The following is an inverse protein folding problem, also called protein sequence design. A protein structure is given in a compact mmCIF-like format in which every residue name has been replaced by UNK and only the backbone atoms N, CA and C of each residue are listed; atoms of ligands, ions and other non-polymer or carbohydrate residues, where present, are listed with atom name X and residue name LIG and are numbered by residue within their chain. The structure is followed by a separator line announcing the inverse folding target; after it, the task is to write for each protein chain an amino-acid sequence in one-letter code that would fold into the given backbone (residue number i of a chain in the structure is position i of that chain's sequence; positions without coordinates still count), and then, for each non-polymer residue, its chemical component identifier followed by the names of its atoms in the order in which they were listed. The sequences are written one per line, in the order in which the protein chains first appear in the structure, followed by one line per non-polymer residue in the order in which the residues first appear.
data_IF_828371519412
#
_entry.id   IF_828371519412
#
_cell.length_a   1.000
_cell.length_b   1.000
_cell.length_c   1.000
_cell.angle_alpha   90.00
_cell.angle_beta   90.00
_cell.angle_gamma   90.00
#
_symmetry.space_group_name_H-M   'P 1'
#
loop_
_entity.id
_entity.type
_entity.pdbx_description
1 polymer ?
#
# COMPACT_ATOMS: atom_id res chain seq x y z
N UNK A 1 -5.36 -35.15 41.98
CA UNK A 1 -4.32 -33.30 42.59
C UNK A 1 -3.82 -33.19 40.87
N UNK A 2 -3.46 -33.74 39.88
CA UNK A 2 -3.06 -33.77 38.41
C UNK A 2 -3.69 -32.75 37.64
N UNK A 3 -5.28 -32.91 37.27
CA UNK A 3 -5.79 -32.46 36.54
C UNK A 3 -6.01 -30.39 36.50
N UNK A 4 -5.57 -30.13 38.06
CA UNK A 4 -5.62 -28.38 38.11
C UNK A 4 -4.67 -27.88 37.57
N UNK A 5 -3.72 -28.33 37.34
CA UNK A 5 -2.37 -27.72 36.47
C UNK A 5 -2.61 -27.30 35.03
N UNK A 6 -3.33 -28.68 34.15
CA UNK A 6 -3.57 -28.28 32.63
C UNK A 6 -4.19 -27.45 32.55
N UNK A 7 -5.32 -26.98 32.93
CA UNK A 7 -6.39 -26.19 32.80
C UNK A 7 -5.77 -24.49 32.85
N UNK A 8 -5.17 -24.29 33.99
CA UNK A 8 -4.37 -22.86 34.18
C UNK A 8 -3.02 -22.20 33.00
N UNK A 9 -2.96 -23.17 32.36
CA UNK A 9 -1.84 -22.90 31.38
C UNK A 9 -2.53 -22.72 30.04
N UNK A 10 -3.29 -23.49 29.71
CA UNK A 10 -4.19 -23.33 28.50
C UNK A 10 -4.49 -21.86 28.25
N UNK A 11 -5.14 -21.42 29.59
CA UNK A 11 -6.02 -20.13 29.68
C UNK A 11 -5.25 -19.23 29.74
N UNK A 12 -3.83 -18.95 30.17
CA UNK A 12 -2.39 -18.22 30.03
C UNK A 12 -2.37 -17.93 28.53
N UNK A 13 -1.84 -19.37 27.64
CA UNK A 13 -1.99 -19.40 26.19
C UNK A 13 -2.84 -18.68 25.24
N UNK A 14 -3.93 -18.48 25.88
CA UNK A 14 -5.36 -17.51 24.89
C UNK A 14 -5.18 -16.53 25.11
N UNK A 15 -4.47 -15.51 26.23
CA UNK A 15 -5.34 -14.09 26.96
C UNK A 15 -3.85 -13.72 26.41
N UNK A 16 -2.59 -14.30 25.18
CA UNK A 16 -1.49 -13.11 24.99
C UNK A 16 -1.72 -13.28 23.25
N UNK A 17 -2.62 -13.39 22.66
CA UNK A 17 -3.15 -13.69 21.53
C UNK A 17 -3.65 -12.54 21.03
N UNK A 18 -4.82 -12.17 21.98
CA UNK A 18 -5.82 -11.25 21.83
C UNK A 18 -5.41 -9.94 22.25
N UNK A 19 -4.26 -9.42 22.98
CA UNK A 19 -3.85 -8.47 23.59
C UNK A 19 -3.29 -8.22 22.37
N UNK A 20 -2.53 -8.67 21.94
CA UNK A 20 -1.24 -8.88 20.98
C UNK A 20 -1.96 -8.18 19.44
N UNK A 21 -3.22 -8.55 19.16
CA UNK A 21 -4.28 -8.48 18.17
C UNK A 21 -5.22 -6.91 18.29
N UNK A 22 -5.45 -6.73 19.44
CA UNK A 22 -5.83 -5.24 19.60
C UNK A 22 -5.32 -4.24 19.68
N UNK A 23 -3.71 -4.15 20.04
CA UNK A 23 -2.93 -3.31 20.20
C UNK A 23 -2.80 -2.85 18.43
N UNK A 24 -2.36 -4.16 17.63
CA UNK A 24 -2.01 -3.63 16.14
C UNK A 24 -3.27 -3.24 15.32
N UNK A 25 -4.49 -3.27 15.87
CA UNK A 25 -5.81 -2.39 15.25
C UNK A 25 -5.82 -1.04 16.11
N UNK A 26 -5.39 -0.50 16.79
CA UNK A 26 -5.32 0.82 17.50
C UNK A 26 -4.07 1.16 16.63
N UNK A 27 -2.93 0.69 16.70
CA UNK A 27 -1.74 1.54 15.87
C UNK A 27 -2.18 1.35 14.16
N UNK A 28 -2.22 0.64 13.69
CA UNK A 28 -2.11 0.24 12.38
C UNK A 28 -4.17 -0.18 11.92
N UNK A 29 -4.57 1.30 12.10
CA UNK A 29 -6.18 1.33 11.38
C UNK A 29 -6.23 0.27 9.53
N UNK A 30 -7.32 -0.59 10.20
CA UNK A 30 -7.15 -0.99 8.75
C UNK A 30 -6.35 -1.72 8.01
N UNK A 31 -5.19 -1.85 9.13
CA UNK A 31 -3.76 -2.92 8.53
C UNK A 31 -4.56 -4.24 7.56
N UNK A 32 -4.38 -4.40 6.22
CA UNK A 32 -4.66 -5.58 5.87
C UNK A 32 -3.71 -6.18 4.76
N UNK A 33 -3.56 -7.47 4.49
CA UNK A 33 -2.86 -7.75 3.27
C UNK A 33 -3.48 -7.97 2.07
N UNK A 34 -2.66 -7.55 1.15
CA UNK A 34 -3.31 -7.60 -0.06
C UNK A 34 -2.78 -8.70 -0.87
N UNK A 35 -1.61 -8.84 -0.77
CA UNK A 35 -0.26 -10.29 -1.58
C UNK A 35 0.90 -10.02 -0.83
N UNK A 36 1.53 -11.31 -1.35
CA UNK A 36 2.76 -11.22 -0.45
C UNK A 36 3.95 -10.02 -0.04
N UNK A 37 3.54 -9.19 -1.09
CA UNK A 37 4.50 -8.11 -0.97
C UNK A 37 3.67 -6.75 -0.82
N UNK A 38 2.62 -6.69 -0.95
CA UNK A 38 1.62 -5.44 -0.49
C UNK A 38 0.54 -5.73 0.25
N UNK A 39 0.76 -4.36 1.20
CA UNK A 39 0.07 -4.10 2.79
C UNK A 39 -1.29 -3.08 2.28
N UNK A 40 -2.15 -2.49 2.91
CA UNK A 40 -2.57 -1.16 2.96
C UNK A 40 -2.88 -0.88 4.08
N UNK A 41 -3.68 0.03 4.71
CA UNK A 41 -3.96 0.05 5.50
C UNK A 41 -4.78 1.83 5.78
N UNK A 42 -4.96 2.48 6.82
CA UNK A 42 -5.01 4.16 7.26
C UNK A 42 -3.75 4.49 8.38
N UNK A 43 -3.94 5.50 7.49
CA UNK A 43 -2.51 6.15 8.52
C UNK A 43 -1.83 5.94 9.73
N UNK A 44 -0.80 5.45 9.88
CA UNK A 44 -0.55 4.60 11.30
C UNK A 44 -0.63 5.74 12.37
N UNK A 45 -0.92 5.85 13.64
CA UNK A 45 -1.11 6.01 14.96
C UNK A 45 0.47 5.87 15.21
N UNK A 46 0.79 6.36 16.83
CA UNK A 46 1.62 6.34 17.39
C UNK A 46 2.43 5.20 17.63
N UNK A 47 3.49 4.51 17.04
CA UNK A 47 3.70 3.26 17.66
C UNK A 47 4.09 2.65 16.36
N UNK A 48 3.05 2.92 15.50
CA UNK A 48 2.35 2.25 14.11
C UNK A 48 3.96 2.18 12.92
N UNK A 49 4.48 3.04 12.74
CA UNK A 49 5.81 2.49 11.80
C UNK A 49 6.24 1.53 12.65
N UNK A 50 6.97 1.54 13.80
CA UNK A 50 7.82 0.45 14.30
C UNK A 50 7.07 -0.90 14.45
N UNK A 51 5.77 -1.09 14.45
CA UNK A 51 4.75 -1.99 13.83
C UNK A 51 4.76 -2.64 12.77
N UNK A 52 4.79 -1.72 12.03
CA UNK A 52 5.26 -2.31 10.54
C UNK A 52 6.35 -2.37 9.96
N UNK A 53 7.83 -2.04 10.97
CA UNK A 53 9.17 -2.80 10.94
C UNK A 53 8.91 -3.99 11.59
N UNK A 54 8.39 -4.44 12.75
CA UNK A 54 8.44 -5.91 13.19
C UNK A 54 7.69 -6.71 11.95
N UNK A 55 6.46 -6.40 11.31
CA UNK A 55 5.75 -6.81 10.41
C UNK A 55 6.64 -7.00 9.24
N UNK A 56 7.68 -7.01 8.91
CA UNK A 56 8.50 -6.99 8.19
C UNK A 56 8.15 -6.36 6.60
N UNK A 57 7.91 -5.07 7.18
CA UNK A 57 7.71 -4.09 6.08
C UNK A 57 8.66 -3.27 5.35
N UNK A 58 9.47 -2.68 4.58
CA UNK A 58 10.23 -2.35 3.95
C UNK A 58 10.11 -0.92 3.75
N UNK A 59 9.10 -0.77 2.94
CA UNK A 59 8.63 0.87 1.92
C UNK A 59 7.08 1.08 2.22
N UNK A 60 7.40 2.42 2.50
CA UNK A 60 6.09 3.55 2.61
C UNK A 60 5.37 3.78 1.95
N UNK A 61 4.30 3.66 0.97
CA UNK A 61 3.77 4.70 0.50
C UNK A 61 3.16 5.68 0.75
N UNK A 62 3.06 6.70 1.29
CA UNK A 62 1.76 7.40 1.50
C UNK A 62 1.23 8.40 0.41
N UNK A 63 0.12 8.10 0.08
CA UNK A 63 -0.70 9.07 -0.60
C UNK A 63 -1.65 9.86 -0.12
N UNK A 64 -1.33 10.84 1.23
CA UNK A 64 -1.33 12.21 1.63
C UNK A 64 -0.92 13.68 0.80
N UNK A 65 -1.63 14.55 0.81
CA UNK A 65 -1.12 15.37 0.52
C UNK A 65 0.34 16.10 1.50
N UNK A 66 1.08 16.59 1.17
CA UNK A 66 2.13 17.06 1.77
C UNK A 66 1.94 18.30 3.08
N UNK A 67 2.56 18.41 3.84
CA UNK A 67 2.24 19.06 5.36
C UNK A 67 3.20 18.25 6.39
N UNK A 68 2.92 19.38 7.47
CA UNK A 68 3.53 18.87 8.77
C UNK A 68 3.79 16.85 9.01
N UNK A 69 2.36 17.07 9.18
CA UNK A 69 2.23 15.59 9.52
C UNK A 69 2.61 14.36 8.26
N UNK A 70 2.54 14.61 7.12
CA UNK A 70 3.66 13.66 6.40
C UNK A 70 5.26 14.32 6.30
N UNK A 71 5.53 15.32 6.94
CA UNK A 71 7.22 15.53 7.08
C UNK A 71 7.19 14.73 8.29
N UNK A 72 7.06 14.95 9.10
CA UNK A 72 6.82 13.66 10.75
C UNK A 72 6.84 12.53 10.06
N UNK A 73 6.26 11.92 9.73
CA UNK A 73 5.90 10.62 9.82
C UNK A 73 7.28 9.92 8.46
N UNK A 74 7.68 10.95 7.84
CA UNK A 74 8.89 10.76 6.69
C UNK A 74 10.10 10.56 7.78
N UNK A 75 9.84 11.78 8.06
CA UNK A 75 11.20 11.65 9.37
C UNK A 75 11.13 10.85 9.66
N UNK A 76 10.32 10.36 10.99
CA UNK A 76 10.29 8.40 11.66
C UNK A 76 10.63 7.71 10.92
N UNK A 77 9.88 7.54 9.69
CA UNK A 77 9.76 6.37 8.86
C UNK A 77 11.30 6.29 8.49
N UNK A 78 12.00 7.04 8.00
CA UNK A 78 13.51 6.97 7.63
C UNK A 78 14.57 6.90 8.91
N UNK A 79 14.51 7.25 10.08
CA UNK A 79 14.93 6.93 11.18
C UNK A 79 14.72 5.55 11.46
N UNK A 80 13.77 4.87 11.24
CA UNK A 80 13.35 3.30 10.93
C UNK A 80 14.15 2.47 9.95
N UNK A 81 14.55 3.42 9.09
CA UNK A 81 15.37 2.73 7.97
C UNK A 81 14.31 2.18 6.65
N UNK A 82 12.82 2.67 6.64
CA UNK A 82 12.27 2.59 6.03
C UNK A 82 12.77 3.15 4.39
N UNK A 83 12.07 2.89 3.39
CA UNK A 83 12.35 3.52 1.98
C UNK A 83 10.86 4.20 2.24
N UNK A 84 10.73 5.51 2.17
CA UNK A 84 9.94 6.55 2.01
C UNK A 84 9.22 6.96 1.13
N UNK A 85 8.14 6.74 0.37
CA UNK A 85 7.74 7.71 -0.63
C UNK A 85 6.45 8.25 -0.39
N UNK A 86 6.31 9.43 -0.42
CA UNK A 86 5.04 10.55 -0.63
C UNK A 86 4.45 10.64 -1.98
N UNK A 87 3.93 10.02 -2.91
CA UNK A 87 2.95 10.60 -3.62
C UNK A 87 1.44 10.96 -3.45
N UNK A 88 0.94 12.02 -3.53
CA UNK A 88 0.02 12.39 -3.19
C UNK A 88 -0.96 12.30 -3.94
N UNK A 89 -2.00 11.90 -4.01
CA UNK A 89 -3.28 11.80 -4.67
C UNK A 89 -4.36 12.68 -4.26
N UNK A 90 -5.45 13.60 -4.80
CA UNK A 90 -6.17 14.29 -4.93
C UNK A 90 -7.14 13.45 -3.54
N UNK A 91 -8.29 14.17 -2.58
CA UNK A 91 -8.90 14.00 -1.82
C UNK A 91 -10.14 13.71 -2.18
N UNK A 92 -10.31 14.55 -3.76
CA UNK A 92 -11.47 14.77 -4.15
C UNK A 92 -11.09 14.65 -5.69
N UNK A 93 -11.55 14.37 -6.48
CA UNK A 93 -11.70 14.31 -8.27
C UNK A 93 -10.89 13.44 -8.57
N UNK A 94 -10.45 13.13 -9.82
CA UNK A 94 -9.85 11.98 -10.58
C UNK A 94 -8.07 12.19 -10.31
N UNK A 95 -7.50 10.97 -9.99
CA UNK A 95 -6.65 10.94 -10.17
C UNK A 95 -5.52 11.39 -11.20
N UNK A 96 -4.17 11.75 -11.02
CA UNK A 96 -3.21 12.29 -11.74
C UNK A 96 -2.76 10.95 -12.65
N UNK A 97 -2.53 10.36 -13.68
CA UNK A 97 -2.29 9.29 -14.44
C UNK A 97 -0.32 9.17 -13.97
N UNK A 98 -0.39 9.83 -13.94
CA UNK A 98 1.27 10.23 -13.47
C UNK A 98 1.63 9.30 -12.60
N UNK A 99 0.79 10.23 -11.31
CA UNK A 99 1.20 10.15 -9.63
C UNK A 99 0.82 8.21 -9.98
N UNK A 100 -0.42 7.98 -10.31
CA UNK A 100 -0.77 6.80 -10.29
C UNK A 100 0.15 5.46 -10.78
N UNK A 101 0.59 5.95 -12.07
CA UNK A 101 1.61 4.87 -12.90
C UNK A 101 3.25 4.82 -12.00
N UNK A 102 3.70 6.32 -11.19
CA UNK A 102 4.83 6.23 -10.55
C UNK A 102 4.17 5.37 -9.13
N UNK A 103 3.51 5.31 -8.58
CA UNK A 103 2.77 4.23 -7.40
C UNK A 103 3.05 3.07 -7.58
N UNK A 104 2.47 2.79 -8.95
CA UNK A 104 2.00 1.14 -9.57
C UNK A 104 3.73 0.80 -9.78
N UNK A 105 4.72 1.22 -10.30
CA UNK A 105 6.04 1.39 -10.10
C UNK A 105 7.32 0.94 -9.20
N UNK A 106 6.55 2.00 -7.91
CA UNK A 106 7.21 1.41 -6.74
C UNK A 106 6.69 0.26 -6.22
N UNK A 107 5.26 -0.56 -6.68
CA UNK A 107 4.62 -1.10 -5.74
C UNK A 107 5.44 -2.55 -6.60
N UNK A 108 5.48 -2.54 -8.02
CA UNK A 108 6.25 -3.71 -9.17
C UNK A 108 7.50 -3.77 -8.18
N UNK A 109 8.32 -2.57 -8.26
CA UNK A 109 9.95 -2.76 -7.87
C UNK A 109 10.13 -3.69 -7.09
N UNK A 110 10.79 -5.25 -7.22
CA UNK A 110 11.39 -6.01 -6.24
C UNK A 110 11.94 -5.21 -4.91
N UNK A 111 13.51 -4.62 -5.55
CA UNK A 111 13.89 -4.06 -4.62
C UNK A 111 13.46 -2.95 -3.21
N UNK A 112 11.87 -2.94 -3.15
CA UNK A 112 11.37 -2.43 -2.23
C UNK A 112 10.49 -3.06 -1.37
N UNK A 113 10.91 -4.57 -1.25
CA UNK A 113 10.76 -5.07 -0.70
C UNK A 113 9.25 -5.51 -0.34
N UNK A 114 8.80 -5.31 1.00
CA UNK A 114 7.45 -5.87 1.42
C UNK A 114 6.60 -3.94 1.48
N UNK A 115 5.90 -3.86 0.74
CA UNK A 115 5.40 -2.43 0.75
C UNK A 115 3.48 -2.28 1.41
N UNK A 116 3.62 -0.89 2.15
CA UNK A 116 2.74 -0.76 3.00
C UNK A 116 1.88 0.49 2.51
N UNK A 117 0.53 0.26 1.60
CA UNK A 117 0.69 2.02 0.77
C UNK A 117 -0.93 2.18 1.70
N UNK A 118 -0.99 3.69 2.22
CA UNK A 118 -1.74 4.23 2.37
C UNK A 118 -1.96 5.68 2.24
N UNK A 119 -3.02 6.54 2.92
CA UNK A 119 -3.81 7.41 2.87
C UNK A 119 -3.98 8.14 4.36
N UNK A 120 -5.02 8.78 4.28
CA UNK A 120 -5.58 9.38 5.79
C UNK A 120 -6.41 8.25 6.57
N UNK A 121 -7.50 7.65 5.83
CA UNK A 121 -8.69 6.71 6.13
C UNK A 121 -8.68 5.49 5.85
N UNK A 122 -7.39 5.19 4.75
CA UNK A 122 -7.23 3.90 4.21
C UNK A 122 -7.99 3.27 3.44
N UNK A 123 -9.65 4.08 3.07
CA UNK A 123 -10.48 3.02 1.83
C UNK A 123 -10.43 3.84 0.59
N UNK A 124 -10.77 5.27 0.24
CA UNK A 124 -10.84 5.39 -1.10
C UNK A 124 -9.31 5.57 -1.95
N UNK A 125 -8.87 6.73 -1.82
CA UNK A 125 -6.61 6.91 -2.06
C UNK A 125 -6.63 5.22 -2.77
N UNK A 126 -5.92 4.84 -1.40
CA UNK A 126 -5.76 3.67 -1.43
C UNK A 126 -6.10 2.40 -1.75
N UNK A 127 -7.52 2.26 -1.90
CA UNK A 127 -8.50 1.43 -2.72
C UNK A 127 -7.99 1.32 -3.52
N UNK A 128 -8.37 2.54 -4.00
CA UNK A 128 -7.89 3.04 -6.16
C UNK A 128 -7.03 2.37 -6.34
N UNK A 129 -5.59 2.78 -5.50
CA UNK A 129 -4.24 1.81 -6.03
C UNK A 129 -4.24 0.70 -5.71
N UNK A 130 -5.09 -0.09 -4.78
CA UNK A 130 -5.17 -1.54 -4.69
C UNK A 130 -5.85 -1.77 -5.92
N UNK A 131 -7.03 -1.54 -6.15
CA UNK A 131 -7.82 -2.12 -7.32
C UNK A 131 -7.03 -2.01 -8.70
N UNK A 132 -6.46 -0.80 -8.92
CA UNK A 132 -5.24 -0.62 -10.35
C UNK A 132 -4.27 -1.84 -9.94
N UNK A 133 -3.85 -2.15 -9.17
CA UNK A 133 -2.87 -3.27 -8.64
C UNK A 133 -3.71 -4.31 -9.09
N UNK A 134 -4.62 -5.17 -8.17
CA UNK A 134 -5.36 -6.20 -8.77
C UNK A 134 -5.38 -6.26 -10.36
N UNK A 135 -6.04 -5.23 -10.92
CA UNK A 135 -6.50 -5.42 -12.71
C UNK A 135 -4.69 -5.24 -13.27
N UNK A 136 -3.77 -4.82 -13.18
CA UNK A 136 -2.58 -4.20 -13.28
C UNK A 136 -1.46 -5.40 -13.75
N UNK A 137 -1.60 -6.17 -12.13
CA UNK A 137 -0.33 -7.18 -11.91
C UNK A 137 -0.91 -8.18 -11.37
N UNK A 138 -2.26 -8.36 -11.29
CA UNK A 138 -3.16 -9.67 -10.93
C UNK A 138 -3.97 -10.47 -11.86
N UNK A 139 -4.26 -9.35 -12.73
CA UNK A 139 -5.17 -9.82 -14.44
C UNK A 139 -6.29 -9.97 -13.64
N UNK A 140 -7.30 -9.23 -12.54
CA UNK A 140 -8.80 -9.07 -11.74
C UNK A 140 -9.29 -8.02 -13.44
N UNK A 141 -10.18 -8.73 -13.24
CA UNK A 141 -11.26 -7.43 -13.81
C UNK A 141 -11.61 -6.18 -13.25
N UNK A 142 -11.62 -5.08 -13.84
CA UNK A 142 -12.26 -3.64 -12.78
C UNK A 142 -13.13 -4.16 -11.93
N UNK A 143 -14.16 -4.43 -12.85
CA UNK A 143 -15.44 -4.93 -11.82
C UNK A 143 -15.40 -5.59 -10.72
N UNK A 144 -14.22 -6.78 -10.39
CA UNK A 144 -14.15 -7.69 -9.43
C UNK A 144 -13.14 -6.83 -8.36
N UNK A 145 -12.20 -6.28 -8.88
CA UNK A 145 -10.95 -5.20 -8.12
C UNK A 145 -11.88 -4.13 -7.45
N UNK A 146 -12.90 -3.48 -8.18
CA UNK A 146 -14.24 -2.23 -7.77
C UNK A 146 -14.77 -3.06 -6.55
N UNK A 147 -15.15 -4.38 -6.53
CA UNK A 147 -16.00 -5.16 -5.63
C UNK A 147 -15.50 -5.05 -4.06
N UNK A 148 -13.90 -5.34 -4.54
CA UNK A 148 -12.97 -5.39 -3.32
C UNK A 148 -13.22 -4.35 -2.87
N UNK A 149 -12.73 -3.11 -3.21
CA UNK A 149 -12.61 -1.41 -2.93
C UNK A 149 -13.99 -1.43 -2.29
N UNK A 150 -14.84 -1.66 -2.73
CA UNK A 150 -16.28 -1.51 -1.92
C UNK A 150 -16.56 -1.51 -0.62
N UNK A 151 -16.51 -3.11 -0.56
CA UNK A 151 -16.07 -4.01 0.44
C UNK A 151 -15.36 -3.35 1.42
N UNK A 152 -14.25 -3.11 1.19
CA UNK A 152 -13.19 -2.57 2.28
C UNK A 152 -13.24 -1.12 2.28
N UNK A 153 -14.70 -0.53 1.97
CA UNK A 153 -15.41 0.68 2.71
C UNK A 153 -15.22 1.82 1.45
N UNK A 154 -14.52 1.64 0.02
CA UNK A 154 -14.69 2.90 -0.60
C UNK A 154 -15.95 3.50 -0.77
N UNK A 155 -16.22 4.98 -0.58
CA UNK A 155 -17.04 5.34 -0.58
C UNK A 155 -17.53 6.01 -1.93
N UNK A 156 -18.92 5.50 -2.29
CA UNK A 156 -19.86 5.59 -3.56
C UNK A 156 -19.61 7.13 -3.81
N UNK A 157 -19.39 8.16 -2.79
CA UNK A 157 -19.53 9.51 -2.93
C UNK A 157 -18.47 9.86 -4.27
N UNK A 158 -17.09 9.10 -3.78
CA UNK A 158 -15.57 9.38 -4.49
C UNK A 158 -15.96 8.59 -6.01
N UNK A 159 -16.88 9.23 -6.70
CA UNK A 159 -17.23 8.51 -8.07
C UNK A 159 -16.51 8.53 -9.45
N UNK A 160 -15.47 9.63 -8.85
CA UNK A 160 -14.21 9.95 -9.86
C UNK A 160 -12.90 8.71 -9.86
N UNK A 161 -12.77 8.35 -8.69
CA UNK A 161 -11.86 7.47 -8.37
C UNK A 161 -12.24 6.27 -8.51
N UNK A 162 -13.53 5.90 -8.43
CA UNK A 162 -14.19 4.20 -8.66
C UNK A 162 -14.65 4.67 -10.05
N UNK A 163 -14.59 5.71 -11.35
CA UNK A 163 -14.33 5.34 -12.69
C UNK A 163 -12.83 5.31 -13.23
N UNK A 164 -12.40 6.02 -12.36
CA UNK A 164 -10.91 5.93 -12.82
C UNK A 164 -10.45 4.99 -12.25
N UNK A 165 -10.47 3.96 -11.57
CA UNK A 165 -10.36 2.56 -11.45
C UNK A 165 -10.92 1.90 -12.42
N UNK A 166 -12.28 1.87 -12.49
CA UNK A 166 -12.78 0.99 -13.14
C UNK A 166 -12.66 1.39 -15.35
N UNK A 167 -12.16 2.62 -15.98
CA UNK A 167 -11.64 2.87 -17.00
C UNK A 167 -10.43 2.48 -17.09
N UNK A 168 -9.53 2.19 -15.73
CA UNK A 168 -7.97 1.82 -16.35
C UNK A 168 -8.22 0.52 -16.64
N UNK A 169 -9.03 -0.54 -16.25
CA UNK A 169 -9.22 -2.00 -16.80
C UNK A 169 -9.44 -2.15 -18.45
N UNK A 170 -10.53 -0.67 -19.17
CA UNK A 170 -11.11 -0.80 -20.05
C UNK A 170 -10.38 -0.22 -21.48
N UNK A 171 -9.44 1.02 -20.46
CA UNK A 171 -8.76 1.03 -21.89
C UNK A 171 -7.56 0.98 -22.47
N UNK A 172 -7.90 0.60 -24.20
CA UNK A 172 -7.23 0.14 -24.86
C UNK A 172 -5.73 0.00 -24.67
N UNK A 173 -5.44 -1.20 -25.76
CA UNK A 173 -4.12 -2.08 -25.66
C UNK A 173 -3.11 -0.88 -25.41
N UNK A 174 -3.16 0.38 -25.97
CA UNK A 174 -1.99 1.38 -25.61
C UNK A 174 -1.98 1.60 -24.23
N UNK A 175 -2.41 1.72 -23.17
CA UNK A 175 -2.05 1.76 -22.26
C UNK A 175 -1.44 1.13 -21.74
N UNK A 176 -2.04 -0.18 -22.15
CA UNK A 176 -1.38 -1.34 -21.25
C UNK A 176 -0.07 -1.72 -21.49
N UNK A 177 0.42 -1.25 -23.38
CA UNK A 177 1.61 -1.41 -24.24
C UNK A 177 2.69 -0.27 -23.26
N UNK A 178 1.97 1.01 -22.62
CA UNK A 178 3.28 1.81 -21.92
C UNK A 178 3.71 1.94 -20.46
N UNK A 179 2.71 0.69 -19.82
CA UNK A 179 2.61 0.57 -18.69
C UNK A 179 3.50 -1.01 -19.15
N UNK A 180 3.51 -2.00 -19.62
CA UNK A 180 4.47 -2.92 -20.11
C UNK A 180 5.66 -2.57 -20.78
N UNK A 181 5.95 -1.46 -21.29
CA UNK A 181 7.24 -1.22 -22.10
C UNK A 181 7.93 -0.42 -20.49
N UNK A 182 7.22 0.32 -19.66
CA UNK A 182 7.71 0.81 -18.89
C UNK A 182 8.38 -0.36 -17.41
N UNK A 183 7.74 -1.22 -17.49
CA UNK A 183 7.65 -2.30 -16.63
C UNK A 183 9.06 -3.04 -17.41
N UNK A 184 8.90 -3.04 -18.59
CA UNK A 184 10.07 -3.92 -18.97
C UNK A 184 11.18 -3.14 -19.17
N UNK A 185 11.30 -1.96 -19.36
CA UNK A 185 12.21 -1.17 -19.32
C UNK A 185 12.81 -1.08 -17.36
N UNK A 186 11.95 -0.81 -16.54
CA UNK A 186 12.21 -0.73 -15.09
C UNK A 186 12.97 -2.27 -15.11
N UNK A 187 13.00 -2.87 -15.38
CA UNK A 187 13.04 -5.32 -15.54
C UNK A 187 14.55 -5.31 -16.22
N UNK A 188 14.73 -4.29 -16.79
CA UNK A 188 15.76 -4.03 -18.00
C UNK A 188 16.97 -3.47 -17.27
N UNK A 189 16.21 -2.37 -16.51
CA UNK A 189 17.59 -1.74 -15.88
C UNK A 189 18.00 -1.99 -14.87
N UNK A 190 16.68 -2.71 -13.89
CA UNK A 190 17.22 -3.29 -12.40
C UNK A 190 18.87 -4.55 -12.60
N UNK A 191 18.23 -5.02 -13.54
CA UNK A 191 19.25 -5.95 -13.96
C UNK A 191 20.82 -5.24 -14.26
N UNK A 192 21.03 -4.52 -15.48
CA UNK A 192 21.87 -3.79 -15.78
C UNK A 192 22.49 -3.09 -14.90
N UNK A 193 21.51 -2.55 -14.04
CA UNK A 193 22.42 -0.95 -12.88
C UNK A 193 21.83 -0.88 -11.81
N UNK A 194 21.78 -1.62 -10.49
CA UNK A 194 20.99 -1.67 -9.11
C UNK A 194 21.07 -0.05 -8.72
N UNK A 195 22.11 0.39 -9.01
CA UNK A 195 22.55 2.20 -8.43
C UNK A 195 21.66 3.24 -9.02
N UNK A 196 21.10 2.55 -10.55
CA UNK A 196 20.20 4.09 -11.18
C UNK A 196 19.27 4.34 -11.03
N UNK A 197 18.45 3.62 -10.23
CA UNK A 197 16.80 3.99 -10.30
C UNK A 197 17.01 5.54 -9.34
N UNK A 198 17.76 6.06 -8.60
CA UNK A 198 17.05 7.34 -7.72
C UNK A 198 17.40 8.87 -9.11
N UNK A 199 18.41 8.21 -10.08
CA UNK A 199 18.21 8.89 -11.35
C UNK A 199 17.25 9.02 -12.12
N UNK A 200 17.19 7.66 -12.05
CA UNK A 200 15.76 7.54 -13.02
C UNK A 200 14.62 8.20 -12.98
N UNK A 201 14.05 7.79 -11.45
CA UNK A 201 13.23 8.85 -10.91
C UNK A 201 12.68 10.13 -10.53
N UNK A 202 14.30 10.67 -10.43
CA UNK A 202 14.69 11.87 -10.73
C UNK A 202 13.87 12.93 -12.24
N UNK A 203 14.50 11.93 -12.69
CA UNK A 203 14.25 12.72 -14.31
C UNK A 203 12.57 12.26 -14.52
N UNK A 204 11.99 12.02 -14.14
CA UNK A 204 10.49 11.64 -14.86
C UNK A 204 9.71 13.05 -14.03
N UNK A 205 10.21 14.07 -13.09
CA UNK A 205 9.76 15.73 -12.74
C UNK A 205 10.47 16.43 -13.13
#
# INVERSE_FOLDING_TARGET
MRMMFFAITVALMLSSTTVSAQTAETELPRFQQVSDRLYRGAQPRAGGLRRLRELGIDTIVNLRGTGDLTRAEEAEARELGFNYFNVPLPNWGRPQDNRVRRILLIIAAPQNGRIFVHCKDGVDRTGTIVALHRVTHEGWSSDKALAEAEELGMRRIQFWMRDYAGEYGRSDTDFDDRLGVGIRIVETYLHRAPGAISKFLGGIF
#
